data_IF_243377238476
#
_entry.id   IF_243377238476
#
_cell.length_a   1.000
_cell.length_b   1.000
_cell.length_c   1.000
_cell.angle_alpha   90.00
_cell.angle_beta   90.00
_cell.angle_gamma   90.00
#
_symmetry.space_group_name_H-M   'P 1'
#
loop_
_entity.id
_entity.type
_entity.pdbx_description
1 polymer ?
#
# COMPACT_ATOMS: atom_id res chain seq x y z
N UNK A 1 67.25 32.80 -13.81
CA UNK A 1 65.63 33.71 -13.77
C UNK A 1 64.81 32.34 -13.41
N UNK A 2 64.15 32.63 -11.78
CA UNK A 2 62.51 32.45 -12.16
C UNK A 2 62.20 30.85 -12.11
N UNK A 3 61.67 29.77 -11.13
CA UNK A 3 60.73 29.72 -10.29
C UNK A 3 59.57 28.55 -11.53
N UNK A 4 59.35 27.58 -10.74
CA UNK A 4 58.68 27.09 -9.88
C UNK A 4 57.66 25.40 -10.00
N UNK A 5 58.67 24.99 -8.72
CA UNK A 5 57.96 23.30 -9.02
C UNK A 5 57.17 23.35 -7.81
N UNK A 6 56.34 24.10 -7.00
CA UNK A 6 55.85 23.90 -6.01
C UNK A 6 54.36 23.73 -5.35
N UNK A 7 53.53 24.05 -7.48
CA UNK A 7 52.59 23.83 -7.79
C UNK A 7 51.19 22.89 -7.82
N UNK A 8 51.64 21.77 -8.19
CA UNK A 8 51.38 20.52 -8.37
C UNK A 8 51.69 19.57 -6.84
N UNK A 9 52.29 19.61 -5.85
CA UNK A 9 52.54 19.06 -4.61
C UNK A 9 51.54 19.47 -3.63
N UNK A 10 51.27 20.92 -3.71
CA UNK A 10 49.98 21.94 -2.98
C UNK A 10 48.90 21.43 -3.34
N UNK A 11 48.48 21.29 -4.52
CA UNK A 11 47.32 20.57 -5.01
C UNK A 11 46.94 19.43 -4.70
N UNK A 12 47.81 18.33 -4.83
CA UNK A 12 47.37 17.04 -4.41
C UNK A 12 47.13 16.82 -2.87
N UNK A 13 48.68 17.62 -2.21
CA UNK A 13 47.63 18.11 -0.75
C UNK A 13 45.99 18.15 -0.52
N UNK A 14 46.13 19.73 -0.92
CA UNK A 14 44.63 20.24 -0.60
C UNK A 14 43.61 19.45 -1.10
N UNK A 15 43.53 18.58 -2.17
CA UNK A 15 42.91 17.39 -2.51
C UNK A 15 42.78 16.44 -1.84
N UNK A 16 43.82 15.89 -1.37
CA UNK A 16 43.94 15.03 0.06
C UNK A 16 43.43 15.18 1.75
N UNK A 17 43.60 16.57 1.79
CA UNK A 17 42.95 17.30 2.77
C UNK A 17 41.35 17.45 3.11
N UNK A 18 40.73 17.74 1.59
CA UNK A 18 39.66 17.78 1.31
C UNK A 18 38.92 16.26 1.18
N UNK A 19 39.59 15.24 0.92
CA UNK A 19 38.96 14.22 0.65
C UNK A 19 38.65 13.69 2.60
N UNK A 20 39.63 13.89 2.88
CA UNK A 20 39.92 14.18 4.31
C UNK A 20 38.95 14.42 5.26
N UNK A 21 38.54 15.45 4.95
CA UNK A 21 37.53 16.35 5.51
C UNK A 21 36.16 15.93 5.09
N UNK A 22 36.19 15.44 3.95
CA UNK A 22 34.54 14.63 3.87
C UNK A 22 34.79 13.33 4.49
N UNK A 23 35.55 12.57 4.29
CA UNK A 23 35.64 11.29 5.27
C UNK A 23 35.31 11.71 7.08
N UNK A 24 35.56 12.64 7.37
CA UNK A 24 35.10 12.85 8.77
C UNK A 24 33.47 13.95 8.53
N UNK A 25 33.41 14.20 7.94
CA UNK A 25 32.19 14.58 7.65
C UNK A 25 30.86 13.44 7.44
N UNK A 26 31.01 12.55 6.55
CA UNK A 26 30.36 11.25 6.44
C UNK A 26 30.36 10.52 7.69
N UNK A 27 31.67 10.01 8.64
CA UNK A 27 31.32 9.58 9.92
C UNK A 27 30.74 10.22 10.87
N UNK A 28 29.93 11.42 10.99
CA UNK A 28 29.57 12.51 12.09
C UNK A 28 27.71 11.98 11.45
N UNK A 29 27.43 11.47 10.28
CA UNK A 29 25.93 11.56 10.08
C UNK A 29 25.83 9.90 10.82
N UNK A 30 26.15 9.12 11.50
CA UNK A 30 25.81 8.06 11.54
C UNK A 30 25.04 7.81 13.07
N UNK A 31 24.52 9.16 13.20
CA UNK A 31 23.44 9.22 14.47
C UNK A 31 21.93 9.48 14.12
N UNK A 32 21.28 9.09 12.90
CA UNK A 32 20.04 8.91 12.80
C UNK A 32 20.01 7.82 12.82
N UNK A 33 19.22 7.15 14.20
CA UNK A 33 18.61 6.04 14.76
C UNK A 33 17.53 6.04 14.23
N UNK A 34 17.12 5.13 12.94
CA UNK A 34 15.50 5.40 12.47
C UNK A 34 14.72 4.40 13.75
N UNK A 35 13.39 5.12 13.94
CA UNK A 35 12.44 4.37 14.24
C UNK A 35 12.24 3.17 14.59
N UNK A 36 12.04 2.92 15.46
CA UNK A 36 11.88 1.29 15.32
C UNK A 36 10.67 0.48 15.41
N UNK A 37 9.67 0.83 14.43
CA UNK A 37 8.60 0.25 14.20
C UNK A 37 8.12 -1.27 14.86
N UNK A 38 7.45 -1.42 15.80
CA UNK A 38 7.10 -2.85 16.01
C UNK A 38 5.67 -3.20 15.94
N UNK A 39 5.39 -4.36 16.01
CA UNK A 39 3.59 -4.99 16.19
C UNK A 39 3.59 -5.91 17.19
N UNK A 40 3.12 -5.64 18.02
CA UNK A 40 3.55 -6.66 19.48
C UNK A 40 2.30 -7.55 19.39
N UNK A 41 2.37 -8.94 19.62
CA UNK A 41 1.75 -9.93 20.05
C UNK A 41 0.46 -9.87 20.87
N UNK A 42 -0.78 -9.84 20.63
CA UNK A 42 -1.77 -10.13 22.00
C UNK A 42 -1.23 -11.55 22.62
N UNK A 43 -1.22 -11.43 24.07
CA UNK A 43 -0.84 -12.41 25.14
C UNK A 43 -2.62 -13.20 25.17
N UNK A 44 -3.25 -12.12 26.00
CA UNK A 44 -4.51 -12.52 26.24
C UNK A 44 -5.60 -11.07 26.48
N UNK A 45 -7.18 -11.76 26.26
CA UNK A 45 -7.58 -10.58 26.54
C UNK A 45 -8.86 -11.10 27.83
N UNK A 46 -9.21 -10.10 28.61
CA UNK A 46 -10.38 -10.08 29.57
C UNK A 46 -11.36 -9.26 29.12
N UNK A 47 -12.48 -9.61 28.90
CA UNK A 47 -13.41 -9.17 29.09
C UNK A 47 -14.28 -9.15 30.30
N UNK A 48 -15.07 -7.54 30.39
CA UNK A 48 -15.64 -6.94 31.52
C UNK A 48 -17.17 -6.83 30.83
N UNK A 49 -18.00 -6.15 32.04
CA UNK A 49 -19.44 -5.50 31.47
C UNK A 49 -19.33 -5.12 30.21
N UNK A 50 -18.66 -3.91 30.18
CA UNK A 50 -18.44 -2.86 28.62
C UNK A 50 -17.02 -2.63 28.00
N UNK A 51 -16.32 -3.25 28.51
CA UNK A 51 -15.06 -3.01 28.04
C UNK A 51 -14.32 -4.23 28.31
N UNK A 52 -13.03 -4.27 27.41
CA UNK A 52 -12.24 -5.32 27.74
C UNK A 52 -10.20 -5.06 28.05
N UNK A 53 -10.10 -5.92 28.89
CA UNK A 53 -8.16 -5.43 28.90
C UNK A 53 -7.64 -6.65 28.43
N UNK A 54 -6.88 -5.91 27.25
CA UNK A 54 -5.83 -6.12 26.02
C UNK A 54 -4.15 -6.16 26.87
N UNK A 55 -3.46 -7.64 27.20
CA UNK A 55 -2.26 -7.35 27.42
C UNK A 55 -1.57 -8.00 26.40
N UNK A 56 -0.24 -7.69 25.72
CA UNK A 56 0.26 -7.19 24.54
C UNK A 56 1.94 -7.78 25.17
N UNK A 57 2.56 -8.16 24.24
CA UNK A 57 4.32 -8.41 24.37
C UNK A 57 5.05 -8.56 23.03
N UNK A 58 6.11 -7.62 23.50
CA UNK A 58 7.12 -7.83 22.67
C UNK A 58 8.62 -8.17 23.00
N UNK A 59 9.26 -8.84 22.27
CA UNK A 59 10.50 -9.19 21.90
C UNK A 59 11.12 -8.39 21.40
N UNK A 60 12.40 -8.05 22.01
CA UNK A 60 13.08 -6.85 21.63
C UNK A 60 14.56 -6.76 22.01
N UNK A 61 15.35 -6.24 21.03
CA UNK A 61 16.95 -6.04 21.83
C UNK A 61 17.11 -4.69 21.48
N UNK A 62 17.49 -4.05 22.78
CA UNK A 62 18.11 -3.06 23.41
C UNK A 62 19.23 -2.79 23.53
N UNK A 63 20.04 -2.01 23.12
CA UNK A 63 21.01 -1.20 23.55
C UNK A 63 21.66 -1.18 24.65
N UNK A 64 22.71 -0.77 25.19
CA UNK A 64 22.85 0.09 26.11
C UNK A 64 23.04 1.36 25.88
N UNK A 65 22.27 2.37 27.25
CA UNK A 65 21.51 3.45 27.07
C UNK A 65 20.48 3.58 26.32
N UNK A 66 20.09 4.95 26.16
CA UNK A 66 18.83 5.36 25.31
C UNK A 66 18.04 4.47 24.75
N UNK A 67 17.38 4.11 24.42
CA UNK A 67 16.56 3.48 23.14
C UNK A 67 15.20 4.03 23.08
N UNK A 68 14.44 4.13 21.72
CA UNK A 68 12.98 4.49 21.42
C UNK A 68 12.81 3.55 20.75
N UNK A 69 11.59 3.00 20.74
CA UNK A 69 10.44 1.79 20.18
C UNK A 69 9.03 2.66 19.67
N UNK A 70 8.56 1.91 18.76
CA UNK A 70 7.42 2.49 18.74
C UNK A 70 6.32 1.64 18.18
N UNK A 71 5.57 1.59 19.28
CA UNK A 71 4.34 0.51 19.73
C UNK A 71 3.32 0.36 18.31
N UNK A 72 2.28 -0.22 17.97
CA UNK A 72 1.78 0.01 16.67
C UNK A 72 0.82 -0.96 16.69
N UNK A 73 -0.16 -0.83 15.76
CA UNK A 73 -1.20 -2.05 16.10
C UNK A 73 -2.18 -1.98 17.61
N UNK A 74 -2.21 -0.54 17.80
CA UNK A 74 -3.28 -0.77 19.03
C UNK A 74 -4.29 0.02 18.55
N UNK A 75 -5.38 -1.05 19.25
CA UNK A 75 -7.30 0.00 18.81
C UNK A 75 -6.96 1.26 19.01
N UNK A 76 -7.55 1.81 18.38
CA UNK A 76 -8.41 3.44 18.08
C UNK A 76 -9.22 3.56 19.40
N UNK A 77 -10.04 2.48 19.95
CA UNK A 77 -10.75 2.64 21.47
C UNK A 77 -9.92 2.64 22.50
N UNK A 78 -8.70 2.01 22.74
CA UNK A 78 -7.81 2.22 23.80
C UNK A 78 -8.29 3.33 24.64
N UNK A 79 -8.17 3.68 25.73
CA UNK A 79 -8.05 4.20 26.49
C UNK A 79 -6.59 5.08 27.42
N UNK A 80 -6.08 5.46 26.99
CA UNK A 80 -4.88 6.38 27.17
C UNK A 80 -4.59 6.24 28.37
N UNK A 81 -5.56 6.40 29.33
CA UNK A 81 -4.94 6.58 31.01
C UNK A 81 -4.79 5.34 31.43
N UNK A 82 -5.12 4.25 31.00
CA UNK A 82 -5.15 2.39 31.13
C UNK A 82 -3.67 2.14 30.52
N UNK A 83 -3.24 2.68 30.36
CA UNK A 83 -2.22 1.78 29.43
C UNK A 83 -1.05 1.77 30.65
N UNK A 84 -0.72 0.57 31.32
CA UNK A 84 0.42 -0.17 31.95
C UNK A 84 1.77 -0.97 31.35
N UNK A 85 2.79 -0.26 32.35
CA UNK A 85 3.68 -1.60 31.75
C UNK A 85 3.85 -2.14 32.82
N UNK A 86 4.69 -3.44 32.58
CA UNK A 86 5.13 -4.44 33.77
C UNK A 86 6.44 -3.65 34.02
N UNK A 87 6.87 -3.89 34.94
CA UNK A 87 8.71 -3.89 35.57
C UNK A 87 9.50 -4.50 35.35
N UNK A 88 10.05 -4.39 34.62
CA UNK A 88 11.66 -5.16 34.30
C UNK A 88 13.08 -4.62 34.87
N UNK A 89 13.82 -5.62 34.94
CA UNK A 89 15.16 -5.44 35.66
C UNK A 89 16.37 -4.73 34.38
N UNK A 90 15.83 -5.00 33.12
CA UNK A 90 16.71 -4.93 32.67
C UNK A 90 16.80 -3.28 31.93
N UNK A 91 16.03 -3.20 32.09
CA UNK A 91 15.43 -1.38 31.26
C UNK A 91 14.42 -0.82 32.45
N UNK A 92 14.34 0.14 32.42
CA UNK A 92 13.49 1.50 32.78
C UNK A 92 12.74 2.30 31.54
N UNK A 93 11.23 2.54 31.83
CA UNK A 93 10.69 3.03 30.91
C UNK A 93 10.82 4.44 31.54
N UNK A 94 11.44 5.41 30.46
CA UNK A 94 11.61 6.80 31.13
C UNK A 94 10.21 7.44 30.95
N UNK A 95 9.68 7.56 29.61
CA UNK A 95 8.63 8.40 29.26
C UNK A 95 7.80 7.55 27.75
N UNK A 96 6.70 7.64 27.98
CA UNK A 96 5.52 7.27 26.95
C UNK A 96 4.49 7.98 26.45
N UNK A 97 4.46 8.43 25.24
CA UNK A 97 3.02 8.87 24.31
C UNK A 97 2.64 7.81 23.02
N UNK A 98 1.48 8.18 23.87
CA UNK A 98 0.57 7.46 23.30
C UNK A 98 0.08 8.60 22.37
N UNK A 99 -0.51 8.23 20.38
CA UNK A 99 -0.61 9.34 19.77
C UNK A 99 -1.44 8.64 18.64
N UNK A 100 -2.57 8.87 17.94
CA UNK A 100 -3.46 8.47 16.37
C UNK A 100 -2.51 8.73 15.42
N UNK A 101 -2.43 7.85 14.65
CA UNK A 101 -2.02 7.70 13.18
C UNK A 101 -3.19 7.19 12.11
N UNK A 102 -3.34 7.29 11.36
CA UNK A 102 -4.35 6.84 10.17
C UNK A 102 -3.06 6.06 9.68
N UNK A 103 -3.81 4.96 9.45
CA UNK A 103 -2.36 3.34 8.37
C UNK A 103 -4.10 2.83 7.47
N UNK A 104 -3.17 3.33 6.53
CA UNK A 104 -4.06 2.07 5.27
C UNK A 104 -4.17 0.73 6.20
N UNK A 105 -5.26 -0.01 5.83
CA UNK A 105 -5.52 -1.18 5.81
C UNK A 105 -5.05 -2.12 5.62
N UNK A 106 -3.56 -3.22 6.01
CA UNK A 106 -2.53 -4.02 5.09
C UNK A 106 -3.63 -5.34 4.94
N UNK A 107 -4.65 -5.43 5.17
CA UNK A 107 -5.44 -6.26 4.71
C UNK A 107 -6.50 -6.32 3.19
N UNK A 108 -5.70 -7.00 2.32
CA UNK A 108 -6.02 -6.66 1.10
C UNK A 108 -8.11 -7.06 1.31
N UNK A 109 -8.61 -6.28 0.41
CA UNK A 109 -10.05 -6.42 0.72
C UNK A 109 -10.38 -8.10 0.03
N UNK A 110 -9.71 -8.52 -0.82
CA UNK A 110 -9.44 -9.90 -1.16
C UNK A 110 -9.28 -10.89 0.04
N UNK A 111 -8.66 -10.58 1.09
CA UNK A 111 -8.03 -11.65 2.21
C UNK A 111 -9.42 -11.91 2.97
N UNK A 112 -10.65 -10.84 2.60
CA UNK A 112 -11.95 -10.96 3.61
C UNK A 112 -12.47 -12.12 2.92
N UNK A 113 -12.10 -12.22 1.19
CA UNK A 113 -13.14 -13.27 0.54
C UNK A 113 -13.49 -14.84 1.02
N UNK A 114 -13.82 -15.70 0.10
CA UNK A 114 -14.15 -17.18 0.31
C UNK A 114 -13.06 -17.59 -0.88
N UNK A 115 -12.49 -18.60 -0.83
CA UNK A 115 -11.84 -19.64 -1.69
C UNK A 115 -12.58 -19.04 -3.33
N UNK A 116 -13.68 -19.12 -2.92
CA UNK A 116 -14.78 -19.35 -4.44
C UNK A 116 -14.82 -17.90 -5.38
N UNK A 117 -14.61 -16.48 -4.12
CA UNK A 117 -14.98 -15.06 -4.51
C UNK A 117 -13.26 -14.74 -4.67
N UNK A 118 -12.60 -15.23 -4.25
CA UNK A 118 -10.82 -15.58 -4.73
C UNK A 118 -10.68 -15.61 -6.05
N UNK A 119 -11.26 -16.79 -6.26
CA UNK A 119 -10.78 -17.69 -7.98
C UNK A 119 -11.79 -16.77 -8.52
N UNK A 120 -12.63 -15.98 -8.28
CA UNK A 120 -13.72 -15.17 -9.24
C UNK A 120 -12.80 -13.83 -9.65
N UNK A 121 -12.56 -12.99 -8.60
CA UNK A 121 -11.80 -12.05 -8.67
C UNK A 121 -10.48 -11.94 -9.70
N UNK A 122 -9.99 -13.35 -9.71
CA UNK A 122 -8.88 -13.48 -10.50
C UNK A 122 -8.90 -13.99 -11.85
N UNK A 123 -10.16 -14.62 -12.20
CA UNK A 123 -11.04 -14.33 -13.31
C UNK A 123 -10.66 -13.06 -14.17
N UNK A 124 -11.39 -12.21 -12.99
CA UNK A 124 -11.74 -10.82 -13.94
C UNK A 124 -10.70 -10.41 -14.24
N UNK A 125 -9.84 -10.15 -13.00
CA UNK A 125 -8.36 -9.56 -13.53
C UNK A 125 -7.96 -9.79 -14.14
N UNK A 126 -7.42 -11.38 -14.81
CA UNK A 126 -7.00 -11.79 -15.79
C UNK A 126 -7.67 -11.52 -17.27
N UNK A 127 -8.64 -11.51 -17.14
CA UNK A 127 -9.40 -10.94 -18.18
C UNK A 127 -9.49 -9.14 -18.69
N UNK A 128 -9.69 -8.57 -17.56
CA UNK A 128 -9.53 -7.19 -17.45
C UNK A 128 -7.84 -6.77 -18.38
N UNK A 129 -6.54 -7.71 -18.13
CA UNK A 129 -5.31 -7.62 -18.17
C UNK A 129 -5.77 -8.05 -19.89
N UNK A 130 -6.52 -8.84 -20.44
CA UNK A 130 -6.37 -9.78 -21.06
C UNK A 130 -6.78 -8.38 -22.55
N UNK A 131 -8.09 -8.23 -21.78
CA UNK A 131 -8.22 -6.73 -22.48
C UNK A 131 -7.67 -5.83 -23.02
N UNK A 132 -7.20 -5.12 -21.93
CA UNK A 132 -5.98 -3.99 -22.13
C UNK A 132 -4.85 -4.12 -22.77
N UNK A 133 -4.52 -5.44 -22.90
CA UNK A 133 -3.82 -5.94 -24.24
C UNK A 133 -3.94 -5.46 -25.39
N UNK A 134 -5.38 -6.57 -25.62
CA UNK A 134 -6.26 -5.93 -26.86
C UNK A 134 -6.16 -4.60 -27.21
N UNK A 135 -6.47 -3.56 -26.65
CA UNK A 135 -6.46 -2.30 -26.38
C UNK A 135 -5.24 -1.62 -27.16
N UNK A 136 -4.27 -1.66 -26.49
CA UNK A 136 -3.12 -1.61 -26.40
C UNK A 136 -2.43 -2.02 -27.66
N UNK A 137 -2.77 -3.41 -28.52
CA UNK A 137 -2.32 -3.60 -29.72
C UNK A 137 -3.11 -2.72 -30.91
N UNK A 138 -4.69 -2.03 -30.10
CA UNK A 138 -5.35 -1.23 -30.90
C UNK A 138 -4.80 0.17 -31.53
N UNK A 139 -3.98 0.59 -29.64
CA UNK A 139 -4.20 1.77 -30.26
C UNK A 139 -2.44 1.93 -30.74
N UNK A 140 -1.73 1.11 -30.88
CA UNK A 140 -0.29 1.20 -31.63
C UNK A 140 -0.61 0.82 -32.89
N UNK A 141 -1.54 0.03 -33.60
CA UNK A 141 -2.23 0.25 -34.73
C UNK A 141 -2.58 1.34 -35.72
N UNK A 142 -3.90 2.29 -34.78
CA UNK A 142 -4.00 3.26 -35.12
C UNK A 142 -2.62 4.38 -34.84
N UNK A 143 -2.13 4.17 -34.00
CA UNK A 143 -0.72 5.32 -34.31
C UNK A 143 -0.17 4.90 -35.69
N UNK A 144 -0.08 3.58 -35.88
CA UNK A 144 0.55 3.59 -36.97
C UNK A 144 0.01 4.17 -38.46
N UNK A 145 -1.50 4.21 -38.54
CA UNK A 145 -2.45 4.72 -39.60
C UNK A 145 -2.65 6.36 -39.48
N UNK A 146 -2.10 6.69 -38.33
CA UNK A 146 -2.00 8.23 -38.36
C UNK A 146 -0.80 8.97 -38.75
N UNK A 147 0.59 8.00 -38.32
CA UNK A 147 1.77 8.24 -39.22
C UNK A 147 1.70 7.70 -40.55
N UNK A 148 1.24 6.92 -41.07
CA UNK A 148 0.74 6.88 -42.43
C UNK A 148 0.05 7.99 -43.17
N UNK A 149 -1.20 8.05 -42.28
CA UNK A 149 -1.88 9.52 -43.00
C UNK A 149 -1.36 10.50 -43.28
N UNK A 150 -0.34 10.82 -42.18
CA UNK A 150 0.61 12.60 -42.44
C UNK A 150 1.48 12.30 -43.17
N UNK A 151 1.77 10.89 -43.42
CA UNK A 151 3.08 11.01 -44.73
C UNK A 151 2.53 11.37 -46.03
N UNK A 152 1.25 10.83 -46.27
CA UNK A 152 0.45 10.81 -47.06
C UNK A 152 0.18 11.97 -47.40
N UNK A 153 -0.44 13.09 -46.05
CA UNK A 153 -0.64 14.42 -46.52
C UNK A 153 0.65 15.42 -46.74
N UNK A 154 1.92 15.19 -46.39
CA UNK A 154 3.35 15.95 -46.79
C UNK A 154 3.08 15.54 -48.11
N UNK A 155 3.15 14.57 -48.54
CA UNK A 155 3.33 14.53 -50.13
C UNK A 155 2.36 15.30 -51.16
N UNK A 156 1.42 15.37 -50.32
CA UNK A 156 0.41 16.76 -51.18
C UNK A 156 1.20 17.82 -51.00
N UNK A 157 1.57 18.35 -50.11
CA UNK A 157 2.41 19.52 -50.06
C UNK A 157 3.43 19.70 -51.16
N UNK A 158 3.86 19.06 -51.24
CA UNK A 158 5.66 19.00 -52.21
C UNK A 158 4.98 19.13 -53.55
N UNK A 159 4.07 19.89 -54.33
CA UNK A 159 3.72 20.34 -55.49
C UNK A 159 3.97 21.84 -55.83
N UNK A 160 4.76 21.92 -56.81
CA UNK A 160 4.72 22.69 -58.37
C UNK A 160 5.43 22.25 -59.64
N UNK A 161 4.65 21.70 -60.53
CA UNK A 161 4.69 21.00 -61.79
C UNK A 161 5.05 22.03 -63.08
N UNK A 162 6.51 21.60 -63.49
CA UNK A 162 6.74 22.72 -64.66
C UNK A 162 6.36 21.63 -66.18
N UNK A 163 6.03 20.21 -66.03
CA UNK A 163 5.57 19.86 -67.91
C UNK A 163 4.66 18.68 -67.51
N UNK A 164 4.32 18.68 -68.89
CA UNK A 164 3.30 17.77 -68.94
C UNK A 164 2.97 16.36 -68.69
N UNK A 165 3.91 15.55 -68.76
CA UNK A 165 4.17 13.77 -68.14
C UNK A 165 3.85 14.03 -66.41
N UNK A 166 4.38 15.23 -66.02
CA UNK A 166 4.49 15.32 -64.87
C UNK A 166 3.34 15.78 -64.02
N UNK A 167 2.26 16.24 -65.05
CA UNK A 167 0.56 16.27 -64.93
C UNK A 167 0.18 14.77 -64.71
N UNK A 168 0.74 13.69 -65.91
CA UNK A 168 -0.31 12.48 -66.04
C UNK A 168 0.32 11.69 -64.49
N UNK A 169 1.18 12.23 -64.28
CA UNK A 169 2.19 11.35 -63.45
C UNK A 169 1.54 11.91 -61.59
N UNK A 170 1.23 13.33 -61.46
CA UNK A 170 0.13 14.00 -60.63
C UNK A 170 -1.02 13.36 -60.91
N UNK A 171 -1.67 13.24 -61.50
CA UNK A 171 -2.94 12.91 -61.81
C UNK A 171 -2.78 11.71 -60.80
N UNK A 172 -2.25 10.78 -61.29
CA UNK A 172 -1.87 9.27 -60.97
C UNK A 172 -1.93 9.41 -59.59
N UNK A 173 -1.10 10.09 -58.88
CA UNK A 173 -0.40 10.00 -57.12
C UNK A 173 -1.54 10.58 -56.67
N UNK A 174 -2.25 11.38 -57.28
CA UNK A 174 -4.01 12.32 -56.59
C UNK A 174 -4.50 10.97 -56.21
N UNK A 175 -5.48 10.32 -57.73
CA UNK A 175 -5.86 9.24 -57.51
C UNK A 175 -5.50 8.14 -55.97
N UNK A 176 -4.32 7.94 -56.11
CA UNK A 176 -3.75 7.12 -55.00
C UNK A 176 -3.64 7.53 -53.51
N UNK A 177 -3.48 8.48 -53.83
CA UNK A 177 -3.62 9.60 -52.11
C UNK A 177 -5.08 9.49 -51.81
N UNK A 178 -6.27 9.83 -52.52
CA UNK A 178 -7.56 9.55 -52.70
C UNK A 178 -8.30 8.22 -52.11
N UNK A 179 -7.78 7.46 -52.81
CA UNK A 179 -7.67 5.95 -52.39
C UNK A 179 -7.58 5.39 -51.10
N UNK A 180 -6.31 5.21 -50.88
CA UNK A 180 -5.90 5.17 -49.50
C UNK A 180 -5.97 5.91 -48.27
N UNK A 181 -5.92 7.23 -48.84
CA UNK A 181 -7.19 8.24 -47.47
C UNK A 181 -8.17 7.93 -46.85
N UNK A 182 -8.88 7.63 -47.73
CA UNK A 182 -10.10 7.04 -47.88
C UNK A 182 -10.38 5.46 -47.04
N UNK A 183 -9.32 4.46 -47.92
CA UNK A 183 -8.93 3.45 -46.84
C UNK A 183 -8.53 3.75 -45.16
N UNK A 184 -7.59 4.14 -45.30
CA UNK A 184 -6.68 4.74 -43.94
C UNK A 184 -7.99 5.34 -43.10
N UNK A 185 -8.88 5.73 -43.27
CA UNK A 185 -10.15 6.37 -42.91
C UNK A 185 -11.23 5.51 -41.93
N UNK A 186 -10.92 4.80 -43.34
CA UNK A 186 -12.11 3.61 -42.67
C UNK A 186 -11.81 2.52 -41.76
N UNK A 187 -10.34 2.38 -41.90
CA UNK A 187 -9.37 1.19 -41.30
C UNK A 187 -9.86 1.98 -39.52
N UNK A 188 -9.34 3.18 -39.33
CA UNK A 188 -9.17 3.96 -38.05
C UNK A 188 -10.91 4.40 -37.52
N UNK A 189 -11.66 4.40 -38.06
CA UNK A 189 -13.10 4.36 -38.04
C UNK A 189 -13.40 2.95 -37.04
N UNK A 190 -13.25 1.81 -37.82
CA UNK A 190 -13.44 0.79 -37.51
C UNK A 190 -12.23 0.57 -35.95
N UNK A 191 -11.26 0.56 -36.07
CA UNK A 191 -10.26 0.36 -34.74
C UNK A 191 -11.23 1.60 -33.33
N UNK A 192 -11.59 2.85 -34.14
CA UNK A 192 -12.28 3.11 -33.22
C UNK A 192 -13.95 2.55 -32.13
N UNK A 193 -14.13 2.48 -33.27
CA UNK A 193 -15.62 1.01 -32.68
C UNK A 193 -15.31 0.29 -31.56
N UNK A 194 -14.43 -0.59 -32.19
CA UNK A 194 -13.21 -1.70 -31.42
C UNK A 194 -13.06 -0.85 -30.21
N UNK A 195 -12.64 -0.32 -29.71
CA UNK A 195 -11.53 0.47 -28.82
C UNK A 195 -12.76 0.69 -27.60
N UNK A 196 -13.64 1.64 -28.52
CA UNK A 196 -14.91 1.78 -27.85
C UNK A 196 -15.40 0.39 -26.57
N UNK A 197 -15.81 -0.47 -27.82
CA UNK A 197 -16.52 -1.83 -27.27
C UNK A 197 -15.33 -2.48 -26.07
N UNK A 198 -14.33 -2.24 -26.44
CA UNK A 198 -13.29 -2.94 -25.22
C UNK A 198 -13.16 -1.96 -23.90
N UNK A 199 -13.32 -0.95 -24.06
CA UNK A 199 -13.06 0.12 -23.26
C UNK A 199 -14.40 0.33 -22.26
N UNK A 200 -15.95 -0.52 -22.53
CA UNK A 200 -16.59 -0.27 -22.44
C UNK A 200 -16.67 -2.02 -21.62
N UNK A 201 -16.52 -3.22 -21.92
CA UNK A 201 -16.08 -4.71 -21.24
C UNK A 201 -15.54 -4.08 -20.40
N UNK A 202 -14.14 -3.77 -20.00
CA UNK A 202 -13.20 -3.29 -19.09
C UNK A 202 -13.97 -2.23 -18.27
N UNK A 203 -14.98 -1.59 -18.16
CA UNK A 203 -15.69 -0.90 -17.54
C UNK A 203 -16.64 -1.35 -16.76
N UNK A 204 -17.48 -2.68 -17.32
CA UNK A 204 -18.09 -3.56 -16.99
C UNK A 204 -17.56 -4.84 -15.84
N UNK A 205 -16.63 -5.15 -16.03
CA UNK A 205 -15.82 -6.17 -15.55
C UNK A 205 -15.18 -5.03 -14.45
N UNK A 206 -14.86 -4.24 -13.99
CA UNK A 206 -14.61 -3.21 -13.15
C UNK A 206 -15.57 -2.69 -12.58
N UNK A 207 -16.70 -2.71 -12.72
CA UNK A 207 -17.84 -2.36 -11.75
C UNK A 207 -17.91 -3.88 -11.27
N UNK A 208 -18.19 -4.38 -11.88
CA UNK A 208 -18.24 -5.85 -11.19
C UNK A 208 -17.49 -6.68 -10.00
N UNK A 209 -15.77 -6.22 -10.47
CA UNK A 209 -14.88 -6.66 -9.30
C UNK A 209 -15.31 -5.02 -7.83
N UNK A 210 -15.84 -4.00 -8.57
CA UNK A 210 -16.30 -3.01 -7.39
C UNK A 210 -17.57 -3.69 -6.38
N UNK A 211 -18.13 -4.48 -6.88
CA UNK A 211 -19.35 -5.31 -6.68
C UNK A 211 -18.84 -6.40 -5.49
N UNK A 212 -18.17 -7.35 -5.86
CA UNK A 212 -17.45 -8.03 -5.39
C UNK A 212 -16.43 -8.02 -3.92
N UNK A 213 -15.59 -7.06 -4.47
CA UNK A 213 -14.75 -6.16 -2.99
C UNK A 213 -15.45 -5.60 -2.08
N UNK A 214 -16.68 -5.31 -2.57
CA UNK A 214 -17.99 -4.38 -1.71
C UNK A 214 -16.91 -3.40 -1.39
N UNK A 215 -16.23 -2.54 -2.42
CA UNK A 215 -15.69 -1.62 -2.43
C UNK A 215 -16.29 -0.34 -3.23
N UNK A 216 -16.86 0.12 -2.14
CA UNK A 216 -17.70 1.47 -1.93
C UNK A 216 -16.68 2.75 -2.46
N UNK A 217 -17.39 3.54 -3.31
CA UNK A 217 -16.05 4.89 -3.36
C UNK A 217 -15.29 5.59 -2.56
N UNK A 218 -15.43 4.63 -0.81
CA UNK A 218 -14.88 5.26 0.06
C UNK A 218 -13.33 4.62 -0.06
N UNK A 219 -13.08 3.29 -1.26
CA UNK A 219 -11.68 2.74 -1.32
C UNK A 219 -10.34 3.69 -0.48
N UNK A 220 -10.37 4.76 -1.21
CA UNK A 220 -9.59 5.26 -0.45
C UNK A 220 -9.22 5.50 1.06
N UNK A 221 -10.22 5.22 1.97
CA UNK A 221 -10.93 5.60 3.05
C UNK A 221 -10.98 4.30 4.40
N UNK A 222 -10.04 2.98 3.47
CA UNK A 222 -9.97 1.94 4.45
C UNK A 222 -8.55 2.60 5.36
N UNK A 223 -8.64 3.98 5.83
CA UNK A 223 -7.62 4.19 6.92
C UNK A 223 -8.49 3.82 8.21
N UNK A 224 -7.43 2.73 8.68
CA UNK A 224 -7.81 2.50 10.09
C UNK A 224 -7.58 3.76 11.07
N UNK A 225 -7.78 4.05 11.93
CA UNK A 225 -7.04 4.88 13.02
C UNK A 225 -6.47 3.68 13.76
N UNK A 226 -4.87 3.58 14.06
CA UNK A 226 -4.56 3.28 15.02
C UNK A 226 -4.03 4.35 16.14
N UNK A 227 -3.42 3.59 17.63
CA UNK A 227 -3.09 4.22 18.56
C UNK A 227 -1.25 3.60 18.23
N UNK A 228 -0.74 4.46 18.22
CA UNK A 228 0.62 3.93 18.56
C UNK A 228 1.15 4.32 19.76
N UNK A 229 2.30 4.07 20.37
CA UNK A 229 2.71 4.72 21.77
C UNK A 229 4.48 4.32 21.12
N UNK A 230 4.61 5.59 21.30
CA UNK A 230 5.64 6.14 21.71
C UNK A 230 6.59 5.66 22.96
N UNK A 231 7.75 5.06 23.31
CA UNK A 231 8.38 4.58 24.34
C UNK A 231 10.05 4.63 24.50
N UNK A 232 10.24 6.00 25.46
CA UNK A 232 11.62 5.72 25.63
C UNK A 232 12.08 5.43 26.62
N UNK A 233 13.16 4.26 26.49
CA UNK A 233 13.64 3.44 27.57
C UNK A 233 15.21 3.73 27.82
N UNK A 234 15.65 3.34 28.89
CA UNK A 234 17.03 2.95 28.98
C UNK A 234 17.72 1.74 29.68
N UNK A 235 18.41 1.28 29.20
CA UNK A 235 19.15 -0.24 29.39
C UNK A 235 20.55 -0.30 29.70
N UNK A 236 20.82 -1.07 31.44
CA UNK A 236 21.86 -0.62 31.43
C UNK A 236 23.05 -1.29 30.55
N UNK A 237 22.33 -2.53 30.31
CA UNK A 237 23.50 -3.33 29.46
C UNK A 237 22.71 -3.86 27.97
N UNK A 238 23.50 -3.74 27.02
CA UNK A 238 22.88 -4.14 25.69
C UNK A 238 22.31 -5.93 26.06
N UNK A 239 20.79 -6.46 25.64
CA UNK A 239 20.11 -7.13 26.22
C UNK A 239 19.26 -7.62 25.43
N UNK A 240 18.77 -8.82 25.22
CA UNK A 240 17.26 -8.91 24.52
C UNK A 240 16.28 -9.46 25.42
N UNK A 241 15.31 -8.87 25.45
CA UNK A 241 14.29 -8.60 26.54
C UNK A 241 12.64 -8.37 26.02
N UNK A 242 11.66 -8.90 26.90
CA UNK A 242 10.61 -8.75 26.28
C UNK A 242 9.70 -7.71 27.18
N UNK A 243 8.88 -6.66 26.54
CA UNK A 243 8.39 -5.66 26.53
C UNK A 243 6.87 -6.20 27.04
N UNK A 244 6.31 -6.05 28.16
CA UNK A 244 4.92 -6.04 28.58
C UNK A 244 4.00 -5.27 29.03
N UNK A 245 2.96 -5.06 28.16
CA UNK A 245 2.15 -3.72 28.66
C UNK A 245 0.29 -3.89 27.82
N UNK A 246 -0.40 -3.57 29.14
CA UNK A 246 -1.72 -3.97 28.74
C UNK A 246 -2.33 -2.60 28.87
N UNK A 247 -3.97 -2.14 28.27
CA UNK A 247 -4.67 -0.97 28.72
C UNK A 247 -6.05 -1.66 28.23
N UNK A 248 -6.87 -0.94 28.63
CA UNK A 248 -8.65 -0.77 28.01
C UNK A 248 -8.71 -0.42 26.92
N UNK A 249 -9.48 -1.13 26.83
CA UNK A 249 -10.59 -0.64 25.29
C UNK A 249 -12.51 -0.77 25.23
N UNK A 250 -12.62 0.40 24.95
CA UNK A 250 -14.16 0.03 24.31
C UNK A 250 -14.59 -0.44 23.47
N UNK A 251 -15.78 -0.72 23.45
CA UNK A 251 -16.48 -0.76 22.01
C UNK A 251 -16.70 -2.54 21.90
N UNK A 252 -17.30 -2.61 22.90
CA UNK A 252 -17.53 -4.14 23.41
C UNK A 252 -18.60 -4.67 24.02
N UNK A 253 -19.29 -5.10 23.09
CA UNK A 253 -21.04 -5.95 23.55
C UNK A 253 -20.99 -7.65 24.25
N UNK A 254 -21.66 -8.04 25.15
CA UNK A 254 -21.76 -9.56 25.37
C UNK A 254 -22.95 -9.87 25.59
N UNK A 255 -23.10 -10.37 25.33
CA UNK A 255 -24.99 -10.57 25.96
C UNK A 255 -24.89 -12.35 26.55
N UNK A 256 -25.25 -12.27 27.92
CA UNK A 256 -25.45 -13.68 28.55
C UNK A 256 -26.43 -14.53 27.41
N UNK A 257 -26.60 -15.93 27.32
CA UNK A 257 -28.04 -16.66 26.73
C UNK A 257 -27.84 -17.69 27.48
N UNK A 258 -28.30 -18.15 28.90
CA UNK A 258 -28.94 -18.68 29.64
C UNK A 258 -29.66 -20.01 29.03
N UNK A 259 -29.53 -21.07 28.92
CA UNK A 259 -29.66 -22.13 28.46
C UNK A 259 -30.31 -23.47 30.16
N UNK A 260 -31.33 -23.45 30.38
CA UNK A 260 -31.80 -24.47 31.30
C UNK A 260 -31.91 -25.77 31.16
N UNK A 261 -31.41 -26.92 31.12
CA UNK A 261 -31.62 -28.07 30.98
C UNK A 261 -32.27 -28.97 32.03
N UNK A 262 -33.16 -29.65 31.91
CA UNK A 262 -33.90 -30.40 32.91
C UNK A 262 -33.99 -31.85 32.20
N UNK A 263 -33.07 -32.38 33.28
CA UNK A 263 -32.81 -33.94 32.95
C UNK A 263 -33.84 -34.78 33.68
N UNK A 264 -34.34 -34.77 34.17
CA UNK A 264 -35.54 -35.15 35.00
C UNK A 264 -36.00 -34.66 35.98
N UNK A 265 -37.18 -35.00 36.65
CA UNK A 265 -38.31 -34.19 37.61
C UNK A 265 -37.35 -34.58 38.39
N UNK A 266 -36.54 -35.13 39.24
CA UNK A 266 -35.51 -35.74 40.78
C UNK A 266 -34.85 -35.22 40.23
N UNK A 267 -33.54 -34.88 39.02
CA UNK A 267 -32.24 -34.24 39.25
C UNK A 267 -32.20 -32.93 39.18
N UNK A 268 -31.02 -32.33 39.35
CA UNK A 268 -30.86 -30.60 39.84
C UNK A 268 -31.12 -30.27 38.11
N UNK A 269 -31.38 -29.08 37.72
CA UNK A 269 -31.34 -28.06 36.66
C UNK A 269 -29.84 -28.15 36.38
N UNK A 270 -29.23 -28.12 35.02
CA UNK A 270 -27.89 -27.71 34.94
C UNK A 270 -28.55 -26.23 33.89
N UNK A 271 -27.83 -25.59 34.33
CA UNK A 271 -27.71 -23.51 33.95
C UNK A 271 -26.02 -24.15 32.85
N UNK A 272 -26.59 -23.64 31.63
CA UNK A 272 -25.62 -23.40 30.62
C UNK A 272 -25.07 -22.03 30.44
N UNK A 273 -24.46 -21.36 30.92
CA UNK A 273 -24.19 -19.91 30.27
C UNK A 273 -23.57 -20.09 28.85
N UNK A 274 -24.12 -19.65 27.98
CA UNK A 274 -23.24 -19.10 26.69
C UNK A 274 -23.55 -17.21 26.50
N UNK A 275 -22.06 -16.89 25.62
CA UNK A 275 -22.71 -15.28 25.37
C UNK A 275 -21.99 -15.27 24.08
N UNK A 276 -23.09 -14.43 23.89
CA UNK A 276 -22.93 -13.70 21.98
C UNK A 276 -22.04 -12.68 22.59
N UNK A 277 -20.85 -12.44 21.48
CA UNK A 277 -19.61 -11.67 21.69
C UNK A 277 -19.78 -10.80 20.30
N UNK A 278 -19.52 -9.79 20.93
CA UNK A 278 -19.17 -8.56 19.64
C UNK A 278 -18.47 -7.55 19.66
N UNK A 279 -17.45 -7.38 18.79
CA UNK A 279 -16.00 -6.36 19.33
C UNK A 279 -15.95 -5.03 17.90
N UNK A 280 -16.03 -4.35 18.16
CA UNK A 280 -15.41 -3.10 17.54
C UNK A 280 -14.25 -2.37 18.17
N UNK A 281 -13.09 -2.94 18.56
CA UNK A 281 -12.40 -2.62 19.01
C UNK A 281 -11.19 -2.51 18.26
N UNK A 282 -11.31 -2.70 16.81
CA UNK A 282 -9.94 -2.24 15.29
C UNK A 282 -8.95 -3.48 15.94
N UNK A 283 -9.28 -4.72 16.88
CA UNK A 283 -8.25 -5.52 16.88
C UNK A 283 -8.52 -6.41 16.83
N UNK A 284 -7.86 -7.33 15.75
CA UNK A 284 -7.84 -8.67 15.54
C UNK A 284 -7.46 -9.84 16.89
N UNK A 285 -8.38 -10.93 17.38
CA UNK A 285 -7.65 -10.85 18.30
C UNK A 285 -8.54 -12.16 17.93
N UNK A 286 -7.16 -13.20 17.41
CA UNK A 286 -7.19 -14.47 17.27
C UNK A 286 -8.05 -15.11 18.13
N UNK A 287 -8.70 -16.41 17.67
CA UNK A 287 -9.48 -17.26 18.39
C UNK A 287 -9.09 -17.88 19.64
#
# INVERSE_FOLDING_TARGET
MYLCPNYNQNFFNNMKKILLSLFVLCLCISGLKAQQKFYPQINKVTIFSSTAQIEKSLEVFLVKGYNEIKLSGNSSKLNTQSIQFNSSKDFVITDFSPYIQLVKSNQKQEDKLTDQEKARVKIIKDSIELLKDRRKAIKDKKQILDKERTTLTNIKEIDSPQQADSIIDLKEALEYFEVKTVEISKLLYDLSLTDIELKNQIRKLNDDLKIILQDDEQGDKLSKEEFYIKLNLYAKNEVKTTINYKYNVSGIEWTPIYDIKFSSLNKPAVFLLKAEFQQETGEDWND
#
